data_IF_512621755359
#
_entry.id   IF_512621755359
#
_cell.length_a   1.000
_cell.length_b   1.000
_cell.length_c   1.000
_cell.angle_alpha   90.00
_cell.angle_beta   90.00
_cell.angle_gamma   90.00
#
_symmetry.space_group_name_H-M   'P 1'
#
loop_
_entity.id
_entity.type
_entity.pdbx_description
1 polymer ?
#
# COMPACT_ATOMS: atom_id res chain seq x y z
N UNK A 1 -28.16 -1.08 -12.10
CA UNK A 1 -27.44 -1.06 -11.00
C UNK A 1 -27.04 -1.04 -10.45
N UNK A 2 -26.36 0.79 -10.09
CA UNK A 2 -25.09 1.12 -9.63
C UNK A 2 -24.19 -0.10 -8.48
N UNK A 3 -23.26 -0.95 -8.73
CA UNK A 3 -22.34 -1.15 -8.02
C UNK A 3 -22.25 -0.14 -6.51
N UNK A 4 -22.05 -1.16 -5.51
CA UNK A 4 -21.65 -0.04 -4.55
C UNK A 4 -20.06 0.64 -4.54
N UNK A 5 -19.24 0.40 -5.15
CA UNK A 5 -18.00 1.42 -5.50
C UNK A 5 -17.91 1.50 -6.88
N UNK A 6 -19.25 2.42 -7.15
CA UNK A 6 -18.95 3.37 -8.79
C UNK A 6 -19.12 4.59 -7.86
N UNK A 7 -18.39 5.52 -8.74
CA UNK A 7 -18.46 6.96 -8.47
C UNK A 7 -19.79 7.76 -7.82
N UNK A 8 -20.75 7.52 -8.61
CA UNK A 8 -22.15 7.56 -8.33
C UNK A 8 -22.94 7.23 -6.62
N UNK A 9 -22.13 5.89 -6.59
CA UNK A 9 -22.39 5.67 -4.98
C UNK A 9 -22.13 6.43 -3.73
N UNK A 10 -21.29 7.45 -3.80
CA UNK A 10 -20.05 7.90 -3.00
C UNK A 10 -20.56 9.48 -3.06
N UNK A 11 -21.64 9.81 -3.93
CA UNK A 11 -22.35 11.25 -3.87
C UNK A 11 -23.28 11.68 -2.37
N UNK A 12 -22.30 12.44 -1.73
CA UNK A 12 -22.35 12.76 -0.51
C UNK A 12 -24.24 13.26 -0.34
N UNK A 13 -25.57 12.96 0.25
CA UNK A 13 -26.39 13.31 0.58
C UNK A 13 -26.76 14.83 1.16
N UNK A 14 -27.56 15.59 0.30
CA UNK A 14 -27.64 16.88 1.58
C UNK A 14 -27.65 17.24 2.68
N UNK A 15 -27.95 15.98 3.63
CA UNK A 15 -27.96 15.86 4.70
C UNK A 15 -26.54 15.50 5.58
N UNK A 16 -25.62 14.63 4.80
CA UNK A 16 -24.03 14.70 5.20
C UNK A 16 -23.48 15.19 6.05
N UNK A 17 -22.92 14.66 7.22
CA UNK A 17 -22.23 15.02 7.87
C UNK A 17 -20.75 15.30 7.86
N UNK A 18 -20.26 16.88 7.32
CA UNK A 18 -18.80 16.84 6.69
C UNK A 18 -18.35 16.61 7.68
N UNK A 19 -18.49 16.86 9.36
CA UNK A 19 -17.31 16.39 10.06
C UNK A 19 -16.88 14.64 10.12
N UNK A 20 -17.37 13.90 9.55
CA UNK A 20 -16.75 12.71 8.93
C UNK A 20 -15.77 12.46 8.23
N UNK A 21 -15.57 13.33 7.21
CA UNK A 21 -14.60 13.67 6.08
C UNK A 21 -12.95 13.69 7.16
N UNK A 22 -12.83 14.51 7.45
CA UNK A 22 -11.91 14.06 8.39
C UNK A 22 -10.95 12.88 9.48
N UNK A 23 -12.45 12.45 9.96
CA UNK A 23 -11.47 11.03 10.88
C UNK A 23 -11.80 10.02 9.42
N UNK A 24 -12.04 10.27 8.21
CA UNK A 24 -11.55 9.41 7.08
C UNK A 24 -10.55 9.73 6.56
N UNK A 25 -10.54 10.97 6.14
CA UNK A 25 -8.61 11.51 6.01
C UNK A 25 -7.92 10.34 6.90
N UNK A 26 -7.79 10.98 8.26
CA UNK A 26 -6.93 10.47 8.98
C UNK A 26 -7.06 9.06 9.14
N UNK A 27 -7.77 8.29 8.92
CA UNK A 27 -7.91 6.68 8.67
C UNK A 27 -7.00 6.22 7.53
N UNK A 28 -6.99 6.96 6.12
CA UNK A 28 -6.20 6.73 5.11
C UNK A 28 -4.87 7.60 5.51
N UNK A 29 -4.21 8.32 6.12
CA UNK A 29 -2.92 8.53 6.30
C UNK A 29 -2.00 7.74 7.41
N UNK A 30 -3.16 7.29 8.37
CA UNK A 30 -2.46 6.20 9.05
C UNK A 30 -2.41 4.72 8.38
N UNK A 31 -3.37 4.52 7.42
CA UNK A 31 -2.65 3.46 6.46
C UNK A 31 -1.13 3.73 5.69
N UNK A 32 -1.33 5.05 4.75
CA UNK A 32 -0.01 5.11 4.19
C UNK A 32 1.40 5.54 5.43
N UNK A 33 0.76 5.74 6.13
CA UNK A 33 2.19 5.53 7.34
C UNK A 33 2.43 4.48 7.90
N UNK A 34 2.21 3.31 7.73
CA UNK A 34 2.56 1.97 7.82
C UNK A 34 3.81 1.75 7.14
N UNK A 35 3.99 2.09 6.06
CA UNK A 35 5.33 2.04 5.21
C UNK A 35 7.09 2.16 6.42
N UNK A 36 6.26 3.49 7.16
CA UNK A 36 7.43 3.54 8.21
C UNK A 36 7.70 1.78 8.88
N UNK A 37 6.79 1.27 8.94
CA UNK A 37 7.20 0.46 9.81
C UNK A 37 8.30 -0.58 9.47
N UNK A 38 8.51 -0.84 8.27
CA UNK A 38 9.75 -1.29 7.61
C UNK A 38 11.07 -0.86 8.42
N UNK A 39 11.08 0.41 8.93
CA UNK A 39 12.37 0.94 9.35
C UNK A 39 12.33 -0.12 10.86
N UNK A 40 11.77 -0.47 11.55
CA UNK A 40 11.41 -1.48 12.82
C UNK A 40 11.65 -3.14 12.73
N UNK A 41 11.20 -3.84 11.10
CA UNK A 41 11.78 -4.75 10.13
C UNK A 41 12.96 -5.09 9.80
N UNK A 42 13.84 -3.43 9.70
CA UNK A 42 15.42 -3.72 9.00
C UNK A 42 15.81 -4.48 10.06
N UNK A 43 16.30 -4.19 11.34
CA UNK A 43 16.96 -4.88 12.37
C UNK A 43 16.85 -6.31 11.92
N UNK A 44 15.46 -7.19 12.40
CA UNK A 44 15.17 -8.21 12.54
C UNK A 44 15.99 -9.18 11.01
N UNK A 45 15.38 -8.46 10.03
CA UNK A 45 15.66 -8.88 8.62
C UNK A 45 17.20 -8.82 8.09
N UNK A 46 17.58 -8.40 8.57
CA UNK A 46 19.38 -8.13 8.69
C UNK A 46 19.97 -9.63 9.25
N UNK A 47 19.88 -9.77 10.35
CA UNK A 47 19.74 -10.79 10.94
C UNK A 47 19.50 -12.49 10.67
N UNK A 48 18.09 -12.19 10.16
CA UNK A 48 17.47 -13.55 9.85
C UNK A 48 18.22 -14.03 8.46
N UNK A 49 18.18 -12.70 7.20
CA UNK A 49 18.53 -13.23 6.33
C UNK A 49 20.47 -13.10 6.12
N UNK A 50 20.91 -12.59 6.94
CA UNK A 50 22.73 -12.42 6.98
C UNK A 50 22.88 -11.30 6.22
N UNK A 51 22.44 -10.41 5.89
CA UNK A 51 22.46 -9.32 4.95
C UNK A 51 22.69 -8.11 5.32
N UNK A 52 23.56 -7.09 4.67
CA UNK A 52 24.12 -5.92 5.50
C UNK A 52 22.82 -5.17 5.01
N UNK A 53 22.84 -3.72 5.45
CA UNK A 53 21.62 -2.47 5.29
C UNK A 53 21.43 -1.68 4.22
N UNK A 54 22.38 -2.20 3.25
CA UNK A 54 22.21 -1.52 1.45
C UNK A 54 21.49 -2.41 1.26
N UNK A 55 21.60 -4.20 1.48
CA UNK A 55 20.30 -4.82 0.40
C UNK A 55 19.17 -4.91 1.49
N UNK A 56 18.68 -4.47 2.57
CA UNK A 56 17.50 -4.90 3.20
C UNK A 56 17.14 -2.98 2.98
N UNK A 57 18.25 -2.58 2.72
CA UNK A 57 17.23 -0.42 2.39
C UNK A 57 17.06 -0.58 0.94
N UNK A 58 17.53 -1.70 0.12
CA UNK A 58 16.81 -1.86 -1.34
C UNK A 58 15.49 -2.39 -1.26
N UNK A 59 14.91 -2.71 -0.44
CA UNK A 59 13.44 -2.81 -0.19
C UNK A 59 12.44 -1.68 -0.20
N UNK A 60 12.70 -0.84 0.64
CA UNK A 60 12.14 0.50 1.09
C UNK A 60 12.56 1.32 -0.48
N UNK A 61 13.34 1.60 -0.40
CA UNK A 61 13.85 2.09 -2.00
C UNK A 61 13.13 1.70 -3.29
N UNK A 62 12.95 0.64 -3.42
CA UNK A 62 11.85 0.15 -4.67
C UNK A 62 10.51 0.71 -4.72
N UNK A 63 10.04 -0.06 -2.87
CA UNK A 63 8.44 0.23 -2.66
C UNK A 63 8.45 1.88 -2.83
N UNK A 64 9.15 2.82 -2.32
CA UNK A 64 8.75 4.08 -2.33
C UNK A 64 9.18 4.84 -3.94
N UNK A 65 9.99 4.45 -5.19
CA UNK A 65 9.98 4.39 -5.89
C UNK A 65 8.91 3.89 -6.83
N UNK A 66 8.09 2.12 -6.55
CA UNK A 66 6.75 1.95 -7.11
C UNK A 66 5.87 2.98 -6.39
N UNK A 67 5.52 3.42 -5.61
CA UNK A 67 4.61 4.51 -5.12
C UNK A 67 4.56 5.59 -6.13
N UNK A 68 5.82 6.32 -5.67
CA UNK A 68 5.84 7.08 -7.31
C UNK A 68 5.01 7.21 -8.66
N UNK A 69 5.89 5.71 -8.89
CA UNK A 69 5.32 4.98 -10.46
C UNK A 69 3.58 4.85 -10.26
N UNK A 70 2.88 4.20 -9.25
CA UNK A 70 1.61 3.88 -9.02
C UNK A 70 0.79 5.18 -9.11
N UNK A 71 1.38 6.62 -8.24
CA UNK A 71 0.61 7.88 -8.64
C UNK A 71 1.28 8.10 -10.16
N UNK A 72 2.34 8.54 -10.26
CA UNK A 72 2.14 9.07 -11.74
C UNK A 72 1.11 8.08 -12.56
N UNK A 73 0.71 6.80 -12.86
CA UNK A 73 0.69 5.95 -14.20
C UNK A 73 -1.30 6.14 -13.66
N UNK A 74 -1.39 6.03 -11.96
CA UNK A 74 -2.76 5.22 -11.55
C UNK A 74 -3.47 6.68 -11.41
N UNK A 75 -3.12 7.75 -11.33
CA UNK A 75 -3.90 9.00 -10.84
C UNK A 75 -4.86 9.45 -11.98
N UNK A 76 -4.94 9.24 -12.97
CA UNK A 76 -6.33 9.61 -14.01
C UNK A 76 -7.19 8.51 -14.02
N UNK A 77 -6.79 7.62 -13.68
CA UNK A 77 -7.36 6.22 -13.21
C UNK A 77 -8.66 5.95 -12.14
N UNK A 78 -7.86 6.61 -11.09
CA UNK A 78 -8.26 7.00 -9.86
C UNK A 78 -9.11 7.99 -10.12
N UNK A 79 -8.82 8.96 -10.41
CA UNK A 79 -9.72 10.32 -11.13
C UNK A 79 -11.07 9.85 -11.78
N UNK A 80 -10.90 8.92 -12.77
CA UNK A 80 -12.62 8.48 -13.78
C UNK A 80 -13.06 7.36 -12.81
N UNK A 81 -12.17 6.20 -11.63
CA UNK A 81 -13.24 5.36 -11.40
C UNK A 81 -13.36 5.65 -9.90
N UNK A 82 -13.24 6.55 -9.10
CA UNK A 82 -13.53 7.32 -8.32
C UNK A 82 -12.79 6.65 -6.86
N UNK A 83 -12.79 7.07 -5.88
CA UNK A 83 -11.89 6.34 -4.93
C UNK A 83 -12.58 5.15 -4.11
N UNK A 84 -13.47 4.36 -4.35
CA UNK A 84 -13.85 3.12 -3.46
C UNK A 84 -12.92 1.93 -4.36
N UNK A 85 -13.35 2.96 -5.46
CA UNK A 85 -12.26 0.98 -6.35
C UNK A 85 -11.05 1.32 -6.34
N UNK A 86 -10.63 2.26 -6.36
CA UNK A 86 -9.07 2.59 -6.53
C UNK A 86 -8.23 1.88 -4.93
N UNK A 87 -9.05 2.74 -3.79
CA UNK A 87 -8.61 1.93 -2.23
C UNK A 87 -8.85 0.40 -2.42
N UNK A 88 -10.18 -0.33 -2.95
CA UNK A 88 -10.10 -1.72 -2.88
C UNK A 88 -8.76 -2.43 -3.79
N UNK A 89 -8.85 -1.70 -4.69
CA UNK A 89 -7.60 -2.62 -5.62
C UNK A 89 -5.96 -1.72 -5.15
N UNK A 90 -6.10 -0.52 -4.59
CA UNK A 90 -4.72 -0.35 -3.81
C UNK A 90 -4.78 -1.71 -2.20
N UNK A 91 -5.88 -1.93 -1.52
CA UNK A 91 -6.28 -2.83 -0.71
C UNK A 91 -5.51 -4.08 -0.73
N UNK A 92 -5.53 -4.21 -2.07
CA UNK A 92 -5.95 -6.17 -2.56
C UNK A 92 -4.16 -6.36 -3.47
N UNK A 93 -3.44 -5.53 -3.32
CA UNK A 93 -2.36 -5.15 -4.04
C UNK A 93 -1.75 -5.11 -2.76
N UNK A 94 -1.49 -4.24 -2.02
CA UNK A 94 -1.48 -4.02 -0.49
C UNK A 94 -1.35 -5.83 0.50
N UNK A 95 -2.34 -6.18 0.24
CA UNK A 95 -2.45 -7.28 1.54
C UNK A 95 -1.60 -8.46 0.50
N UNK A 96 -1.93 -8.79 -1.18
CA UNK A 96 -1.09 -9.37 -1.60
C UNK A 96 0.27 -9.10 -1.38
N UNK A 97 0.82 -8.00 -1.65
CA UNK A 97 2.51 -8.02 -1.58
C UNK A 97 2.81 -8.39 -0.32
N UNK A 98 2.43 -8.04 0.78
CA UNK A 98 2.57 -8.31 2.50
C UNK A 98 2.34 -10.05 2.39
N UNK A 99 1.53 -10.85 1.97
CA UNK A 99 1.57 -11.90 1.92
C UNK A 99 3.00 -12.55 1.09
N UNK A 100 3.15 -12.21 0.11
CA UNK A 100 4.50 -12.22 -1.23
C UNK A 100 5.59 -12.37 0.25
N UNK A 101 6.03 -10.87 0.58
CA UNK A 101 7.11 -10.78 1.22
C UNK A 101 7.58 -11.75 2.43
N UNK A 102 5.81 -12.12 3.48
CA UNK A 102 6.06 -12.84 4.35
C UNK A 102 6.48 -14.04 3.86
N UNK A 103 6.12 -14.71 3.13
CA UNK A 103 6.49 -16.11 2.36
C UNK A 103 8.22 -15.86 1.73
N UNK A 104 8.12 -15.03 1.43
CA UNK A 104 9.99 -14.79 1.09
C UNK A 104 10.53 -15.05 2.58
N UNK A 105 10.35 -14.08 3.72
CA UNK A 105 11.23 -14.31 5.12
C UNK A 105 10.70 -15.87 5.04
N UNK A 106 9.47 -16.03 5.46
CA UNK A 106 9.23 -17.51 5.70
C UNK A 106 10.00 -18.81 5.30
N UNK A 107 10.09 -18.47 4.05
CA UNK A 107 11.23 -19.52 3.02
C UNK A 107 12.55 -19.23 2.87
N UNK A 108 13.33 -17.79 3.50
CA UNK A 108 14.59 -17.49 3.07
C UNK A 108 14.46 -16.83 1.70
N UNK A 109 14.09 -16.46 1.06
CA UNK A 109 14.22 -15.96 -0.31
C UNK A 109 13.50 -14.29 0.01
N UNK A 110 15.45 -13.70 0.01
CA UNK A 110 15.05 -12.44 -0.23
C UNK A 110 13.95 -11.55 -1.04
N UNK A 111 14.77 -12.19 -2.35
CA UNK A 111 14.39 -11.67 -3.71
C UNK A 111 12.65 -11.48 -3.76
N UNK A 112 12.02 -12.52 -3.02
CA UNK A 112 10.42 -12.51 -2.79
C UNK A 112 9.80 -11.34 -1.49
N UNK A 113 10.55 -11.00 -0.84
CA UNK A 113 10.87 -9.89 -0.24
C UNK A 113 11.03 -9.04 -0.87
N UNK A 114 11.70 -8.47 -2.28
CA UNK A 114 11.59 -6.99 -3.05
C UNK A 114 10.11 -7.05 -4.06
N UNK A 115 10.35 -8.33 -4.50
CA UNK A 115 9.25 -8.35 -5.22
C UNK A 115 7.20 -8.29 -4.62
N UNK A 116 7.42 -9.07 -3.23
CA UNK A 116 6.36 -8.59 -2.51
C UNK A 116 6.20 -7.43 -2.53
N UNK A 117 7.14 -7.21 -1.29
CA UNK A 117 6.61 -5.58 -0.88
C UNK A 117 7.33 -4.35 -1.49
N UNK A 118 8.22 -4.70 -2.47
CA UNK A 118 8.73 -3.61 -3.19
C UNK A 118 7.87 -3.09 -4.50
N UNK A 119 7.36 -4.38 -4.79
CA UNK A 119 7.02 -4.00 -6.69
C UNK A 119 5.38 -4.24 -6.83
N UNK A 120 4.66 -5.23 -5.44
CA UNK A 120 3.40 -5.65 -5.43
C UNK A 120 2.53 -5.02 -4.59
N UNK A 121 3.27 -4.83 -3.28
CA UNK A 121 2.38 -3.69 -2.40
C UNK A 121 2.43 -2.34 -2.28
#
# INVERSE_FOLDING_TARGET
>A
MPSILDREAIIAPRQFNRWLIPAAALAIHLCIGQVYAFSVFKIPMMGHFGTGDVAVGWIFSVAIAMLGLAAAFGGTWVERSGPRKSMVVAGTFWVTGFLVASLGIATGQLWLVYFGYGVVG
#
